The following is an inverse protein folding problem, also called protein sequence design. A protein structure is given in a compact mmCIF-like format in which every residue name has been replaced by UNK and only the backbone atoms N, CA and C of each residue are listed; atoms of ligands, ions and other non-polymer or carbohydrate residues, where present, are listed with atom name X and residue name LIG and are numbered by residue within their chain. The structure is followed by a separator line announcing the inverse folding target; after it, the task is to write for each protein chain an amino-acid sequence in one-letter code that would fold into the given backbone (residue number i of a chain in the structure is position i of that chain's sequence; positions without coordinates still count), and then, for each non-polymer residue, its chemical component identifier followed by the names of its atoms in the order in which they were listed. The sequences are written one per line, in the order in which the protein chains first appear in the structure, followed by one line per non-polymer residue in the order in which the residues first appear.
data_IF_028811504714
#
_entry.id   IF_028811504714
#
_cell.length_a   1.000
_cell.length_b   1.000
_cell.length_c   1.000
_cell.angle_alpha   90.00
_cell.angle_beta   90.00
_cell.angle_gamma   90.00
#
_symmetry.space_group_name_H-M   'P 1'
#
loop_
_entity.id
_entity.type
_entity.pdbx_description
1 polymer ?
#
# COMPACT_ATOMS: atom_id res chain seq x y z
N UNK A 1 1.46 2.85 2.12
CA UNK A 1 1.80 1.68 3.00
C UNK A 1 3.36 1.50 3.74
N UNK A 2 3.44 2.27 4.96
CA UNK A 2 4.93 2.44 5.40
C UNK A 2 5.60 1.28 6.48
N UNK A 3 6.41 0.87 6.58
CA UNK A 3 7.61 0.18 6.90
C UNK A 3 7.39 -1.61 6.78
N UNK A 4 7.00 -1.88 5.40
CA UNK A 4 7.16 -3.37 4.83
C UNK A 4 8.12 -4.21 4.81
N UNK A 5 9.14 -3.06 5.42
CA UNK A 5 10.42 -4.43 6.06
C UNK A 5 9.62 -4.74 7.53
N UNK A 6 9.39 -4.08 8.23
CA UNK A 6 9.53 -4.57 9.68
C UNK A 6 7.61 -5.02 9.53
N UNK A 7 7.18 -5.27 9.15
CA UNK A 7 5.63 -5.49 8.82
C UNK A 7 6.12 -7.56 8.41
N UNK A 8 7.04 -7.06 6.92
CA UNK A 8 7.44 -8.31 6.47
C UNK A 8 7.95 -9.50 7.76
N UNK A 9 9.16 -8.65 8.25
CA UNK A 9 9.70 -9.03 9.55
C UNK A 9 8.77 -10.21 10.72
N UNK A 10 7.76 -9.10 10.83
CA UNK A 10 7.09 -9.55 12.10
C UNK A 10 5.80 -10.22 11.51
N UNK A 11 5.30 -10.65 10.26
CA UNK A 11 4.54 -11.76 9.94
C UNK A 11 5.10 -12.93 9.25
N UNK A 12 6.31 -12.99 9.28
CA UNK A 12 7.33 -14.08 8.84
C UNK A 12 7.76 -14.93 10.73
N UNK A 13 8.17 -13.99 10.98
CA UNK A 13 9.10 -14.45 12.64
C UNK A 13 8.39 -14.27 14.20
N UNK A 14 7.51 -13.35 13.76
CA UNK A 14 6.86 -12.65 15.35
C UNK A 14 6.02 -14.00 15.90
N UNK A 15 5.48 -14.88 15.16
CA UNK A 15 4.13 -15.74 15.68
C UNK A 15 3.11 -14.56 15.70
N UNK A 16 2.75 -13.37 15.43
CA UNK A 16 1.80 -12.52 15.97
C UNK A 16 1.26 -12.29 14.43
N UNK A 17 0.30 -13.70 13.63
CA UNK A 17 -0.21 -13.39 12.32
C UNK A 17 -1.40 -12.75 12.44
N UNK A 18 -1.57 -11.86 11.24
CA UNK A 18 -2.41 -10.96 11.01
C UNK A 18 -4.24 -11.24 11.58
N UNK A 19 -4.31 -12.17 11.44
CA UNK A 19 -5.48 -13.21 11.84
C UNK A 19 -6.18 -13.26 12.84
N UNK A 20 -5.03 -13.17 14.14
CA UNK A 20 -5.19 -12.61 15.58
C UNK A 20 -5.91 -11.30 15.85
N UNK A 21 -5.55 -10.87 15.04
CA UNK A 21 -5.43 -8.98 15.94
C UNK A 21 -7.16 -8.53 15.17
N UNK A 22 -6.82 -9.26 13.56
CA UNK A 22 -8.12 -9.09 12.77
C UNK A 22 -8.93 -10.24 11.56
N UNK A 23 -9.80 -10.39 12.42
CA UNK A 23 -10.44 -11.95 12.28
C UNK A 23 -11.20 -11.99 10.83
N UNK A 24 -11.43 -10.81 10.50
CA UNK A 24 -12.13 -10.74 8.79
C UNK A 24 -10.54 -11.49 7.97
N UNK A 25 -9.47 -11.24 8.10
CA UNK A 25 -8.55 -11.68 7.31
C UNK A 25 -8.56 -12.94 7.20
N UNK A 26 -8.65 -13.81 6.05
CA UNK A 26 -8.79 -15.24 5.71
C UNK A 26 -7.81 -15.65 4.86
N UNK A 27 -6.31 -14.86 4.43
CA UNK A 27 -5.44 -15.24 4.04
C UNK A 27 -4.73 -16.54 5.63
N UNK A 28 -3.15 -16.70 4.48
CA UNK A 28 -2.53 -17.65 5.39
C UNK A 28 -1.90 -17.46 6.39
N UNK A 29 -1.54 -18.08 7.37
CA UNK A 29 -0.43 -17.24 8.29
C UNK A 29 1.42 -17.33 7.74
N UNK A 30 1.75 -16.06 7.71
CA UNK A 30 3.31 -16.33 7.14
C UNK A 30 2.98 -15.53 5.45
N UNK A 31 2.09 -15.37 4.98
CA UNK A 31 2.01 -14.82 3.85
C UNK A 31 1.69 -13.02 4.34
N UNK A 32 3.13 -12.45 3.37
CA UNK A 32 3.31 -11.55 3.99
C UNK A 32 2.49 -10.53 3.03
N UNK A 33 2.28 -11.15 1.02
CA UNK A 33 1.69 -10.19 0.54
C UNK A 33 0.33 -10.18 0.43
N UNK A 34 -0.45 -11.31 1.11
CA UNK A 34 -1.99 -11.25 1.35
C UNK A 34 -2.28 -10.16 2.33
N UNK A 35 -1.16 -10.10 3.41
CA UNK A 35 -1.81 -9.89 4.53
C UNK A 35 -1.47 -8.57 4.10
N UNK A 36 -0.28 -8.09 3.55
CA UNK A 36 -0.37 -6.85 3.42
C UNK A 36 -1.31 -5.97 1.96
N UNK A 37 -1.84 -7.04 1.05
CA UNK A 37 -3.02 -6.58 -0.11
C UNK A 37 -4.35 -6.64 1.00
N UNK A 38 -4.38 -7.09 1.57
CA UNK A 38 -5.83 -7.36 2.84
C UNK A 38 -5.83 -5.73 3.86
N UNK A 39 -4.98 -5.43 4.06
CA UNK A 39 -4.35 -4.14 5.19
C UNK A 39 -4.86 -2.94 3.58
N UNK A 40 -4.24 -2.73 2.61
CA UNK A 40 -4.11 -1.79 1.90
C UNK A 40 -5.80 -1.27 1.46
N UNK A 41 -6.39 -2.72 1.30
CA UNK A 41 -8.27 -3.31 0.73
C UNK A 41 -8.71 -2.42 1.87
N UNK A 42 -8.31 -2.86 3.20
CA UNK A 42 -9.31 -2.25 4.14
C UNK A 42 -8.76 -0.64 3.71
N UNK A 43 -7.63 -0.15 3.51
CA UNK A 43 -7.83 1.69 3.54
C UNK A 43 -8.56 2.02 2.39
N UNK A 44 -8.39 1.42 1.20
CA UNK A 44 -9.05 1.72 -0.10
C UNK A 44 -10.37 1.74 0.13
N UNK A 45 -11.22 0.64 0.65
CA UNK A 45 -12.30 0.67 1.26
C UNK A 45 -13.14 1.37 1.77
N UNK A 46 -12.49 2.50 3.01
CA UNK A 46 -12.72 3.73 3.39
C UNK A 46 -12.79 5.00 2.54
N UNK A 47 -12.77 4.50 1.35
CA UNK A 47 -13.24 5.81 0.49
C UNK A 47 -14.34 5.65 0.09
N UNK A 48 -14.82 7.14 0.34
CA UNK A 48 -16.22 7.29 0.39
C UNK A 48 -16.66 8.28 -1.08
N UNK A 49 -15.81 8.33 -2.22
CA UNK A 49 -15.97 9.63 -3.31
C UNK A 49 -15.16 8.52 -4.10
N UNK A 50 -15.99 7.58 -5.14
CA UNK A 50 -15.33 6.66 -6.30
C UNK A 50 -15.01 7.33 -7.24
N UNK A 51 -15.16 8.68 -7.29
CA UNK A 51 -14.50 9.66 -8.45
C UNK A 51 -13.03 10.30 -8.56
N UNK A 52 -12.70 9.78 -7.03
CA UNK A 52 -11.24 9.87 -6.50
C UNK A 52 -10.32 8.48 -6.39
N UNK A 53 -9.61 8.67 -6.91
CA UNK A 53 -8.84 7.30 -6.97
C UNK A 53 -7.51 7.23 -5.58
N UNK A 54 -7.85 6.31 -5.21
CA UNK A 54 -6.67 5.96 -3.92
C UNK A 54 -5.50 5.25 -4.73
N UNK A 55 -4.10 5.95 -4.54
CA UNK A 55 -3.37 5.47 -4.93
C UNK A 55 -2.45 5.01 -3.93
N UNK A 56 -2.01 3.87 -3.58
CA UNK A 56 -1.47 3.12 -2.44
C UNK A 56 0.07 2.48 -2.64
N UNK A 57 1.40 2.96 -2.20
CA UNK A 57 2.40 2.03 -2.85
C UNK A 57 2.88 1.55 -1.10
N UNK A 58 3.86 0.36 -1.14
CA UNK A 58 4.38 -0.30 -0.57
C UNK A 58 5.84 0.02 -0.05
N UNK A 59 6.08 0.84 1.18
CA UNK A 59 7.44 1.43 1.64
C UNK A 59 8.14 1.66 2.66
N UNK A 60 9.44 1.51 2.35
CA UNK A 60 10.66 1.48 3.50
C UNK A 60 10.91 2.54 3.55
N UNK A 61 10.41 3.81 4.25
CA UNK A 61 11.01 5.01 4.32
C UNK A 61 12.46 5.20 4.46
N UNK A 62 13.21 4.60 5.39
CA UNK A 62 14.31 4.39 5.57
C UNK A 62 15.21 3.85 4.49
N UNK A 63 14.85 3.41 3.45
CA UNK A 63 15.34 2.87 2.39
C UNK A 63 15.36 4.18 1.16
N UNK A 64 15.86 4.87 1.20
CA UNK A 64 16.20 6.17 -0.32
C UNK A 64 16.27 5.63 -1.34
N UNK A 65 16.48 4.34 -1.70
CA UNK A 65 15.94 3.90 -3.02
C UNK A 65 14.96 3.50 -3.70
N UNK A 66 14.03 2.84 -2.39
CA UNK A 66 12.89 2.21 -2.43
C UNK A 66 11.86 4.20 -2.19
N UNK A 67 12.34 4.63 -1.81
CA UNK A 67 11.56 6.04 -1.29
C UNK A 67 11.42 6.95 -2.82
N UNK A 68 12.95 7.14 -3.40
CA UNK A 68 12.76 7.61 -4.50
C UNK A 68 11.89 6.88 -5.81
N UNK A 69 12.18 5.47 -5.86
CA UNK A 69 11.16 5.12 -6.83
C UNK A 69 9.69 5.71 -6.86
N UNK A 70 9.52 4.91 -5.15
CA UNK A 70 7.89 5.74 -5.46
C UNK A 70 7.67 7.35 -5.45
N UNK A 71 8.69 8.13 -5.16
CA UNK A 71 8.21 9.01 -4.92
C UNK A 71 7.73 9.73 -6.97
N UNK A 72 8.82 8.78 -7.35
CA UNK A 72 9.17 8.75 -9.20
C UNK A 72 7.55 9.22 -9.55
N UNK A 73 6.87 7.37 -9.37
CA UNK A 73 5.59 7.31 -9.05
C UNK A 73 4.15 8.13 -9.18
N UNK A 74 4.72 8.54 -7.97
CA UNK A 74 4.03 9.86 -7.46
C UNK A 74 3.52 10.80 -8.40
N UNK A 75 5.01 11.47 -8.65
CA UNK A 75 4.71 12.34 -9.60
C UNK A 75 4.66 12.40 -10.98
N UNK A 76 5.07 11.06 -11.55
CA UNK A 76 4.16 10.84 -12.84
C UNK A 76 2.64 10.74 -13.07
N UNK A 77 2.20 10.08 -11.91
CA UNK A 77 0.68 10.14 -11.57
C UNK A 77 -0.06 11.37 -11.37
N UNK A 78 0.61 12.60 -10.84
CA UNK A 78 0.54 13.67 -10.51
C UNK A 78 0.57 14.81 -11.99
N UNK A 79 1.10 14.28 -13.16
CA UNK A 79 1.68 15.44 -13.74
C UNK A 79 0.76 14.77 -15.24
N UNK A 80 0.41 13.45 -14.81
CA UNK A 80 -0.75 12.94 -15.84
C UNK A 80 -2.11 13.14 -15.51
N UNK A 81 -2.71 13.32 -14.07
CA UNK A 81 -3.55 13.54 -14.08
C UNK A 81 -3.94 15.52 -13.94
N UNK A 82 -3.09 15.95 -13.84
CA UNK A 82 -3.09 17.31 -14.18
C UNK A 82 -3.08 17.60 -15.54
N UNK A 83 -2.41 16.61 -16.93
CA UNK A 83 -2.45 17.13 -18.04
C UNK A 83 -4.12 16.49 -18.29
N UNK A 84 -4.38 15.37 -18.24
CA UNK A 84 -5.61 15.15 -19.20
C UNK A 84 -6.74 16.18 -17.92
N UNK A 85 -6.78 16.55 -17.25
CA UNK A 85 -7.72 17.55 -17.00
C UNK A 85 -7.67 19.11 -17.45
N UNK A 86 -6.50 19.01 -18.32
CA UNK A 86 -6.50 20.17 -19.09
C UNK A 86 -6.23 19.45 -20.85
N UNK A 87 -6.80 18.82 -21.44
CA UNK A 87 -6.98 17.65 -22.81
C UNK A 87 -5.68 17.64 -23.16
N UNK A 88 -4.43 18.03 -22.76
CA UNK A 88 -3.21 18.01 -23.72
C UNK A 88 -2.66 16.32 -23.18
N UNK A 89 -3.62 15.24 -22.74
CA UNK A 89 -3.41 14.22 -23.18
C UNK A 89 -4.31 13.21 -24.08
#
# INVERSE_FOLDING_TARGET
MNKIDLFQDKILHSGRHLRLYLPEFKGADCDVDSAARFLAGAFVSLNKAPERLVYHHFTTATDTSNVQVVFQVVMDTIIKENLEAVSLL
#
